data_IF_983745437191
#
_entry.id   IF_983745437191
#
_cell.length_a   1.000
_cell.length_b   1.000
_cell.length_c   1.000
_cell.angle_alpha   90.00
_cell.angle_beta   90.00
_cell.angle_gamma   90.00
#
_symmetry.space_group_name_H-M   'P 1'
#
loop_
_entity.id
_entity.type
_entity.pdbx_description
1 polymer ?
#
# COMPACT_ATOMS: atom_id res chain seq x y z
N UNK A 1 -22.42 -1.96 -5.58
CA UNK A 1 -21.35 -3.34 -5.21
C UNK A 1 -21.29 -4.55 -5.71
N UNK A 2 -22.53 -5.29 -6.16
CA UNK A 2 -21.59 -6.41 -7.49
C UNK A 2 -21.00 -5.71 -8.88
N UNK A 3 -21.13 -4.41 -8.82
CA UNK A 3 -20.55 -3.64 -10.00
C UNK A 3 -18.87 -3.32 -9.81
N UNK A 4 -18.59 -3.06 -8.21
CA UNK A 4 -17.26 -2.99 -7.69
C UNK A 4 -16.59 -4.02 -7.46
N UNK A 5 -17.33 -5.41 -7.26
CA UNK A 5 -16.47 -6.66 -7.54
C UNK A 5 -16.57 -7.14 -8.89
N UNK A 6 -16.96 -6.87 -9.44
CA UNK A 6 -17.14 -6.88 -11.30
C UNK A 6 -15.50 -6.25 -11.43
N UNK A 7 -15.73 -4.63 -11.13
CA UNK A 7 -14.48 -4.32 -11.97
C UNK A 7 -13.32 -4.67 -11.11
N UNK A 8 -13.21 -4.82 -9.68
CA UNK A 8 -11.85 -5.79 -9.32
C UNK A 8 -11.44 -6.77 -10.21
N UNK A 9 -12.56 -7.90 -10.17
CA UNK A 9 -12.45 -8.83 -10.74
C UNK A 9 -12.02 -8.93 -12.12
N UNK A 10 -12.42 -7.75 -12.82
CA UNK A 10 -11.84 -7.47 -14.24
C UNK A 10 -10.26 -7.02 -14.26
N UNK A 11 -10.04 -6.27 -13.16
CA UNK A 11 -8.61 -5.50 -13.69
C UNK A 11 -7.90 -6.41 -12.85
N UNK A 12 -8.01 -7.33 -12.07
CA UNK A 12 -7.20 -8.44 -11.78
C UNK A 12 -7.09 -9.22 -12.56
N UNK A 13 -7.55 -9.17 -13.78
CA UNK A 13 -7.51 -10.64 -15.08
C UNK A 13 -7.01 -9.46 -15.98
N UNK A 14 -6.24 -8.03 -15.81
CA UNK A 14 -5.97 -7.42 -17.09
C UNK A 14 -4.75 -8.45 -17.36
N UNK A 15 -4.62 -8.44 -18.73
CA UNK A 15 -3.70 -9.04 -19.20
C UNK A 15 -2.08 -8.35 -19.41
N UNK A 16 -1.81 -6.97 -18.55
CA UNK A 16 -0.48 -6.17 -17.83
C UNK A 16 0.28 -7.08 -17.27
N UNK A 17 -0.92 -7.65 -15.94
CA UNK A 17 -0.03 -8.46 -14.76
C UNK A 17 0.63 -9.44 -15.06
N UNK A 18 0.59 -10.14 -17.03
CA UNK A 18 1.61 -11.74 -17.35
C UNK A 18 2.78 -11.31 -17.61
N UNK A 19 3.08 -9.57 -17.93
CA UNK A 19 4.27 -9.57 -17.99
C UNK A 19 5.11 -9.55 -16.76
N UNK A 20 4.44 -8.87 -16.05
CA UNK A 20 5.20 -8.63 -14.61
C UNK A 20 5.57 -10.20 -13.69
N UNK A 21 4.31 -10.58 -13.91
CA UNK A 21 4.66 -12.44 -13.70
C UNK A 21 5.26 -12.86 -14.09
N UNK A 22 5.63 -13.09 -15.68
CA UNK A 22 6.90 -13.64 -16.25
C UNK A 22 8.09 -13.24 -15.69
N UNK A 23 8.38 -12.03 -15.92
CA UNK A 23 9.46 -10.93 -15.76
C UNK A 23 9.81 -11.77 -14.18
N UNK A 24 9.64 -11.74 -12.99
CA UNK A 24 9.44 -12.30 -11.89
C UNK A 24 9.73 -13.39 -11.55
N UNK A 25 8.93 -14.14 -12.36
CA UNK A 25 9.22 -15.80 -12.40
C UNK A 25 10.42 -15.65 -12.86
N UNK A 26 10.89 -15.77 -13.54
CA UNK A 26 12.24 -15.87 -14.65
C UNK A 26 13.65 -14.92 -13.66
N UNK A 27 13.46 -14.45 -12.07
CA UNK A 27 14.02 -13.65 -11.96
C UNK A 27 14.70 -15.12 -10.37
N UNK A 28 14.44 -16.57 -10.80
CA UNK A 28 14.51 -17.52 -10.05
C UNK A 28 15.46 -18.54 -10.75
N UNK A 29 16.30 -18.97 -9.89
CA UNK A 29 17.81 -20.00 -10.20
C UNK A 29 17.75 -20.90 -11.40
N UNK A 30 17.19 -20.93 -12.31
CA UNK A 30 17.05 -21.63 -13.40
C UNK A 30 17.69 -20.45 -15.05
N UNK A 31 18.16 -20.96 -15.76
CA UNK A 31 18.37 -20.16 -17.06
C UNK A 31 19.62 -18.84 -16.52
N UNK A 32 20.97 -18.96 -15.95
CA UNK A 32 21.89 -18.21 -16.59
C UNK A 32 21.88 -16.29 -15.46
N UNK A 33 20.67 -16.37 -15.46
CA UNK A 33 20.66 -14.75 -14.56
C UNK A 33 20.28 -15.56 -13.29
N UNK A 34 21.14 -14.99 -12.08
CA UNK A 34 21.36 -15.01 -11.05
C UNK A 34 20.60 -14.16 -10.04
N UNK A 35 19.47 -13.14 -10.27
CA UNK A 35 18.74 -12.54 -9.69
C UNK A 35 18.11 -13.01 -8.42
N UNK A 36 18.62 -12.60 -6.97
CA UNK A 36 17.48 -13.41 -6.34
C UNK A 36 15.98 -12.88 -5.96
N UNK A 37 14.58 -13.40 -5.59
CA UNK A 37 13.67 -13.26 -5.32
C UNK A 37 13.50 -11.81 -4.43
N UNK A 38 12.51 -10.79 -4.99
CA UNK A 38 12.97 -9.60 -4.15
C UNK A 38 12.37 -9.66 -2.88
N UNK A 39 12.60 -9.23 -2.33
CA UNK A 39 12.13 -9.26 -0.58
C UNK A 39 11.30 -7.66 -0.62
N UNK A 40 10.12 -7.56 -0.07
CA UNK A 40 9.54 -6.11 0.21
C UNK A 40 8.96 -6.30 1.41
N UNK A 41 8.83 -4.77 1.92
CA UNK A 41 8.56 -4.32 3.06
C UNK A 41 7.37 -3.29 3.17
N UNK A 42 6.11 -3.63 3.06
CA UNK A 42 4.95 -2.74 3.33
C UNK A 42 4.94 -2.08 4.74
N UNK A 43 4.93 -0.53 4.95
CA UNK A 43 4.70 -0.02 6.04
C UNK A 43 3.04 0.32 6.29
N UNK A 44 2.53 -0.17 7.15
CA UNK A 44 1.26 -0.51 7.57
C UNK A 44 1.18 0.45 9.38
N UNK A 45 1.95 0.85 9.73
CA UNK A 45 2.21 1.53 11.40
C UNK A 45 1.42 2.68 11.44
N UNK A 46 1.85 3.31 12.21
CA UNK A 46 1.07 4.75 12.19
C UNK A 46 0.89 5.87 11.23
N UNK A 47 -0.14 6.92 11.24
CA UNK A 47 -0.47 7.75 10.23
C UNK A 47 -0.71 6.20 9.13
N UNK A 48 -0.87 5.40 8.55
CA UNK A 48 -0.68 4.55 7.71
C UNK A 48 -2.46 3.97 7.70
N UNK A 49 -2.89 4.74 6.29
CA UNK A 49 -4.50 4.51 6.15
C UNK A 49 -4.61 2.72 5.82
N UNK A 50 -5.84 2.77 4.64
CA UNK A 50 -5.91 1.36 3.82
C UNK A 50 -4.79 1.52 2.75
N UNK A 51 -4.77 2.22 2.34
CA UNK A 51 -3.80 1.79 1.12
C UNK A 51 -2.58 1.34 0.86
N UNK A 52 -2.23 1.17 1.60
CA UNK A 52 -1.03 -0.58 1.95
C UNK A 52 -1.52 -1.77 1.41
N UNK A 53 -2.98 -2.21 1.82
CA UNK A 53 -3.95 -3.14 1.37
C UNK A 53 -3.70 -3.18 -0.53
N UNK A 54 -3.60 -2.49 -0.78
CA UNK A 54 -3.47 -1.88 -2.81
C UNK A 54 -1.95 -2.28 -2.67
N UNK A 55 -1.23 -2.30 -2.02
CA UNK A 55 0.42 -2.64 -2.46
C UNK A 55 0.43 -3.97 -3.00
N UNK A 56 -0.44 -4.46 -1.25
CA UNK A 56 -0.35 -6.43 -1.32
C UNK A 56 -0.99 -6.81 -2.08
N UNK A 57 -2.52 -6.28 -2.31
CA UNK A 57 -2.86 -6.58 -4.03
C UNK A 57 -1.88 -6.45 -5.28
N UNK A 58 -1.01 -5.44 -5.59
CA UNK A 58 -0.48 -5.28 -6.40
C UNK A 58 0.98 -6.42 -6.81
N UNK A 59 1.61 -6.51 -5.48
CA UNK A 59 2.53 -7.65 -5.12
C UNK A 59 2.28 -8.85 -5.47
N UNK A 60 1.04 -9.04 -5.19
CA UNK A 60 0.22 -10.57 -5.43
C UNK A 60 0.04 -10.57 -6.67
N UNK A 61 -0.40 -9.30 -7.53
CA UNK A 61 -0.88 -9.65 -8.64
C UNK A 61 0.62 -9.97 -9.58
N UNK A 62 1.48 -9.13 -9.36
CA UNK A 62 2.69 -9.11 -10.51
C UNK A 62 3.75 -10.49 -9.92
N UNK A 63 3.17 -11.38 -8.90
CA UNK A 63 3.87 -12.76 -8.49
C UNK A 63 5.27 -12.03 -7.50
N UNK A 64 4.92 -11.30 -6.34
CA UNK A 64 5.91 -10.88 -5.84
C UNK A 64 5.19 -11.44 -4.22
N UNK A 65 6.16 -12.40 -3.57
CA UNK A 65 5.60 -12.78 -2.22
C UNK A 65 6.37 -12.92 -0.88
N UNK A 66 7.45 -12.40 -1.14
CA UNK A 66 8.25 -12.51 0.15
C UNK A 66 8.16 -10.83 0.50
N UNK A 67 7.01 -10.66 1.27
CA UNK A 67 6.42 -9.58 1.51
C UNK A 67 5.84 -9.43 3.53
N UNK A 68 7.07 -8.63 4.20
CA UNK A 68 7.10 -7.99 5.26
C UNK A 68 6.06 -6.88 5.95
N UNK A 69 5.17 -7.37 6.67
CA UNK A 69 3.99 -5.49 7.00
C UNK A 69 5.15 -5.37 8.15
N UNK A 70 5.70 -4.17 7.97
CA UNK A 70 6.34 -3.34 9.12
C UNK A 70 5.33 -2.32 9.66
N UNK A 71 6.20 -1.60 10.71
CA UNK A 71 5.30 -0.60 11.71
C UNK A 71 6.72 -0.21 11.76
N UNK A 72 6.69 0.91 12.87
CA UNK A 72 7.72 2.02 13.45
C UNK A 72 8.79 1.50 14.27
N UNK A 73 8.21 0.69 14.69
CA UNK A 73 9.35 -0.69 16.11
C UNK A 73 10.21 -1.42 15.03
N UNK A 74 9.81 -1.52 14.31
CA UNK A 74 10.43 -2.32 13.23
C UNK A 74 11.87 -1.54 12.49
N UNK A 75 11.50 -0.22 12.18
CA UNK A 75 12.20 0.45 11.66
C UNK A 75 13.42 1.23 12.45
N UNK A 76 13.85 0.26 13.25
CA UNK A 76 15.28 0.68 14.00
C UNK A 76 16.30 0.57 12.93
N UNK A 77 17.25 1.20 13.70
CA UNK A 77 19.26 1.09 12.77
C UNK A 77 19.43 -0.40 12.36
N UNK A 78 19.04 -1.40 11.05
CA UNK A 78 18.90 -2.60 10.78
C UNK A 78 17.59 -3.30 10.42
N UNK A 79 16.85 -2.92 10.66
CA UNK A 79 15.23 -2.89 10.21
C UNK A 79 14.60 -3.21 8.74
N UNK A 80 15.70 -2.35 8.33
CA UNK A 80 15.59 -2.42 6.75
C UNK A 80 16.48 -3.82 5.76
N UNK A 81 17.40 -4.41 6.25
CA UNK A 81 18.30 -4.87 6.32
C UNK A 81 18.04 -6.19 5.16
N UNK A 82 18.39 -6.39 4.02
CA UNK A 82 18.04 -7.47 3.29
C UNK A 82 17.04 -7.55 3.06
N UNK A 83 16.14 -6.14 2.79
CA UNK A 83 14.96 -6.28 1.64
C UNK A 83 15.27 -5.53 0.27
N UNK A 84 14.58 -6.09 -0.46
CA UNK A 84 15.07 -5.11 -1.72
C UNK A 84 14.18 -3.52 -1.79
N UNK A 85 12.76 -3.45 -1.67
CA UNK A 85 11.60 -2.20 -1.40
C UNK A 85 11.02 -2.49 -0.35
N UNK A 86 11.03 -0.60 -0.23
CA UNK A 86 9.92 -0.31 0.99
C UNK A 86 8.70 0.34 0.09
N UNK A 87 7.50 -0.02 0.71
CA UNK A 87 6.63 0.37 0.04
C UNK A 87 5.67 0.96 0.97
N UNK A 88 5.84 2.93 0.85
CA UNK A 88 4.79 3.47 1.56
C UNK A 88 3.51 4.34 0.91
N UNK A 89 2.43 3.66 1.56
CA UNK A 89 0.97 4.17 1.06
C UNK A 89 0.76 5.42 1.81
N UNK A 90 -0.45 5.83 0.93
CA UNK A 90 -1.38 7.32 1.77
C UNK A 90 -2.13 6.70 3.21
N UNK A 91 -2.12 8.29 3.85
CA UNK A 91 -2.31 7.77 5.04
C UNK A 91 -2.37 9.42 5.95
N UNK A 92 -2.05 9.52 6.69
CA UNK A 92 -1.70 11.07 7.79
C UNK A 92 -0.22 11.15 8.03
N UNK A 93 0.55 12.11 6.92
CA UNK A 93 1.84 12.04 6.81
C UNK A 93 2.85 12.69 8.58
N UNK A 94 1.63 13.27 8.65
CA UNK A 94 2.51 13.96 10.21
C UNK A 94 2.56 13.25 11.02
N UNK A 95 1.34 11.97 11.23
CA UNK A 95 1.32 11.28 11.86
C UNK A 95 2.81 9.69 11.72
N UNK A 96 2.82 9.58 10.59
CA UNK A 96 3.92 9.04 9.75
C UNK A 96 5.29 9.18 10.45
N UNK A 97 5.53 10.70 10.53
CA UNK A 97 6.79 10.97 10.87
C UNK A 97 7.17 11.72 12.36
N UNK A 98 5.86 11.74 12.91
CA UNK A 98 6.45 11.59 14.31
C UNK A 98 6.68 10.24 14.94
N UNK A 99 5.67 9.48 14.43
CA UNK A 99 6.55 8.06 14.76
C UNK A 99 7.07 7.51 14.38
N UNK A 100 7.84 7.49 13.07
CA UNK A 100 9.39 6.99 12.19
C UNK A 100 10.50 7.91 12.89
N UNK A 101 10.25 9.24 13.55
CA UNK A 101 11.34 10.56 13.66
C UNK A 101 12.52 10.25 12.88
N UNK A 102 13.51 10.83 13.82
CA UNK A 102 14.82 10.84 13.25
C UNK A 102 15.20 9.66 12.61
N UNK A 103 14.77 8.68 13.60
CA UNK A 103 15.67 6.88 13.61
C UNK A 103 15.00 6.22 12.32
N UNK A 104 13.76 6.49 12.08
CA UNK A 104 12.94 5.96 10.86
C UNK A 104 13.41 6.64 9.60
N UNK A 105 13.88 8.34 9.77
CA UNK A 105 14.38 9.14 8.55
C UNK A 105 15.55 8.55 7.82
N UNK A 106 16.42 7.97 9.24
CA UNK A 106 18.07 7.37 9.22
C UNK A 106 17.96 6.40 8.56
N UNK A 107 16.94 5.49 9.18
CA UNK A 107 16.62 3.40 8.49
C UNK A 107 16.51 3.89 6.75
N UNK A 108 15.33 4.98 6.63
CA UNK A 108 14.75 4.95 4.99
C UNK A 108 16.19 5.62 4.65
N UNK A 109 16.85 6.30 5.06
CA UNK A 109 18.13 7.44 3.93
C UNK A 109 19.20 6.04 3.93
N UNK A 110 19.14 5.31 5.03
CA UNK A 110 20.60 4.03 4.90
C UNK A 110 20.14 3.12 3.72
N UNK A 111 18.68 2.76 3.76
CA UNK A 111 18.17 1.68 2.96
C UNK A 111 18.23 1.74 1.77
N UNK A 112 17.75 3.62 1.39
CA UNK A 112 17.87 3.30 -0.21
C UNK A 112 19.52 3.92 -0.24
N UNK A 113 20.47 4.38 -0.05
CA UNK A 113 21.61 4.85 -0.27
C UNK A 113 22.78 2.78 0.07
N UNK A 114 22.12 1.96 0.54
CA UNK A 114 22.78 1.20 0.83
C UNK A 114 22.15 -0.46 -0.53
N UNK A 115 21.11 0.78 -1.44
CA UNK A 115 21.00 0.17 -2.46
C UNK A 115 19.71 -0.63 -3.08
N UNK A 116 18.75 -0.22 -2.04
CA UNK A 116 16.99 -0.02 -1.65
C UNK A 116 16.24 0.67 -2.54
N UNK A 117 14.96 0.23 -2.85
CA UNK A 117 13.78 1.04 -3.67
C UNK A 117 12.62 1.42 -2.71
N UNK A 118 12.82 2.46 -2.36
CA UNK A 118 11.89 3.14 -1.81
C UNK A 118 10.71 3.78 -2.91
N UNK A 119 9.27 3.22 -2.28
CA UNK A 119 8.41 3.65 -3.48
C UNK A 119 6.79 4.54 -2.47
N UNK A 120 6.59 5.45 -2.44
CA UNK A 120 5.76 6.52 -1.91
C UNK A 120 4.84 6.88 -2.78
N UNK A 121 3.44 6.33 -2.22
CA UNK A 121 2.53 6.83 -2.76
C UNK A 121 1.23 7.76 -1.65
N UNK A 122 1.08 8.75 -2.16
CA UNK A 122 0.32 10.07 -1.77
C UNK A 122 1.02 10.62 -0.42
N UNK A 123 0.90 10.26 0.82
CA UNK A 123 0.96 10.31 1.94
C UNK A 123 2.52 9.58 2.26
N UNK A 124 2.96 9.09 1.66
CA UNK A 124 4.48 8.28 1.59
C UNK A 124 5.29 9.03 0.35
N UNK A 125 4.49 9.77 -0.18
CA UNK A 125 5.86 10.76 -1.06
C UNK A 125 5.68 11.99 -0.26
N UNK A 126 4.40 12.43 0.00
CA UNK A 126 4.74 14.08 1.17
C UNK A 126 5.86 13.60 2.28
N UNK A 127 5.63 12.20 2.65
CA UNK A 127 7.22 12.08 3.64
C UNK A 127 8.30 12.42 3.17
N UNK A 128 8.75 12.47 2.22
CA UNK A 128 10.60 12.57 1.66
C UNK A 128 10.93 13.45 0.43
N UNK A 129 9.67 14.18 0.76
CA UNK A 129 9.76 15.56 -0.72
C UNK A 129 10.62 16.60 0.24
N UNK A 130 11.21 17.00 -0.09
CA UNK A 130 12.13 18.28 -0.07
C UNK A 130 11.47 19.84 0.44
N UNK A 131 10.18 20.07 -0.03
CA UNK A 131 9.09 21.24 -0.27
C UNK A 131 8.91 21.76 1.15
N UNK A 132 9.25 21.11 2.63
CA UNK A 132 8.74 21.54 3.76
C UNK A 132 10.70 22.05 4.51
N UNK A 133 10.19 23.26 5.41
CA UNK A 133 11.46 23.42 6.56
C UNK A 133 10.70 23.28 7.74
N UNK A 134 10.33 21.87 8.32
CA UNK A 134 9.57 22.07 9.72
C UNK A 134 9.53 20.34 10.17
N UNK A 135 9.78 20.55 11.52
CA UNK A 135 9.89 19.49 12.49
C UNK A 135 8.28 18.73 12.17
N UNK A 136 7.79 17.47 12.05
CA UNK A 136 8.73 16.05 12.02
C UNK A 136 9.36 16.26 11.03
N UNK A 137 9.33 16.50 9.28
CA UNK A 137 9.77 16.72 8.63
C UNK A 137 11.31 16.77 7.95
N UNK A 138 12.23 17.52 8.67
CA UNK A 138 13.62 17.61 8.55
C UNK A 138 14.22 16.70 8.38
N UNK A 139 14.02 15.12 9.11
CA UNK A 139 15.08 14.53 8.66
C UNK A 139 14.65 13.75 7.54
N UNK A 140 13.64 13.69 7.08
CA UNK A 140 13.12 12.60 5.57
C UNK A 140 13.34 13.58 4.25
N UNK A 141 13.86 14.55 4.01
CA UNK A 141 14.07 15.11 2.96
C UNK A 141 14.62 14.53 2.24
N UNK A 142 14.46 13.85 1.47
CA UNK A 142 15.36 12.57 0.02
C UNK A 142 14.73 13.22 -1.45
N UNK A 143 13.71 13.83 -1.65
CA UNK A 143 13.65 14.38 -3.01
C UNK A 143 13.61 15.65 -3.43
N UNK A 144 13.75 16.02 -4.50
CA UNK A 144 13.86 17.33 -4.53
C UNK A 144 11.85 17.81 -5.15
N UNK A 145 11.56 18.41 -4.41
CA UNK A 145 9.49 18.63 -5.52
C UNK A 145 9.15 19.63 -4.42
N UNK A 146 9.27 20.97 -5.54
CA UNK A 146 8.08 21.81 -4.74
C UNK A 146 6.12 21.17 -4.65
N UNK A 147 5.66 21.63 -3.62
CA UNK A 147 4.25 20.70 -3.67
C UNK A 147 3.05 21.57 -4.02
N UNK A 148 2.60 21.98 -5.11
CA UNK A 148 2.23 23.23 -5.48
C UNK A 148 0.55 23.10 -4.63
N UNK A 149 0.12 22.05 -4.05
CA UNK A 149 -1.07 21.59 -3.26
C UNK A 149 -0.92 21.71 -1.91
N UNK A 150 0.11 22.31 -1.15
CA UNK A 150 0.73 22.48 0.16
C UNK A 150 0.67 23.94 0.24
N UNK A 151 0.12 24.95 0.75
CA UNK A 151 -0.03 26.43 1.56
C UNK A 151 -0.52 26.60 2.89
N UNK A 152 -0.57 27.96 3.25
CA UNK A 152 -1.13 27.64 4.91
C UNK A 152 -2.86 28.52 4.24
N UNK A 153 -3.35 29.01 3.88
CA UNK A 153 -4.52 29.44 3.58
C UNK A 153 -4.93 28.96 2.46
N UNK A 154 -5.75 27.39 2.38
CA UNK A 154 -6.16 27.17 0.83
C UNK A 154 -7.84 27.87 0.53
N UNK A 155 -8.24 27.84 -0.31
CA UNK A 155 -9.25 28.09 -1.23
C UNK A 155 -10.48 27.18 -0.67
N UNK A 156 -11.40 27.86 -0.40
CA UNK A 156 -12.99 26.95 0.10
C UNK A 156 -13.19 26.38 -0.92
N UNK A 157 -13.07 25.02 -0.45
CA UNK A 157 -13.91 23.61 -1.27
C UNK A 157 -15.32 23.88 -1.94
N UNK A 158 -15.53 23.48 -3.27
CA UNK A 158 -17.00 23.32 -3.82
C UNK A 158 -18.03 22.22 -3.18
N UNK A 159 -17.07 21.21 -2.79
CA UNK A 159 -17.83 20.20 -1.97
C UNK A 159 -17.04 19.35 -1.36
N UNK A 160 -17.34 18.12 -0.51
CA UNK A 160 -16.79 17.13 0.07
C UNK A 160 -15.52 17.95 1.42
N UNK A 161 -16.18 18.88 2.18
CA UNK A 161 -15.33 19.93 2.57
C UNK A 161 -14.48 18.68 3.41
N UNK A 162 -14.77 17.80 4.30
CA UNK A 162 -14.54 16.74 5.25
C UNK A 162 -13.07 15.95 4.26
N UNK A 163 -13.12 16.32 3.06
CA UNK A 163 -12.19 15.31 2.17
C UNK A 163 -11.09 16.20 1.20
N UNK A 164 -11.39 18.01 1.92
CA UNK A 164 -10.26 18.94 1.05
C UNK A 164 -9.72 19.14 1.59
N UNK A 165 -9.02 19.08 3.06
CA UNK A 165 -7.72 19.51 3.98
C UNK A 165 -7.32 18.23 4.26
N UNK A 166 -6.05 18.24 4.45
CA UNK A 166 -5.21 17.33 5.89
C UNK A 166 -4.13 18.29 6.15
N UNK A 167 -4.38 18.34 7.17
CA UNK A 167 -2.77 19.12 8.16
C UNK A 167 -1.47 18.72 7.71
N UNK A 168 -0.43 19.63 7.38
CA UNK A 168 0.75 19.85 7.33
C UNK A 168 1.74 20.57 8.00
N UNK A 169 2.21 19.60 8.70
CA UNK A 169 2.73 21.19 9.66
C UNK A 169 1.53 22.33 10.25
N UNK A 170 2.59 23.56 9.74
CA UNK A 170 1.83 25.06 10.04
C UNK A 170 0.95 25.09 8.79
N UNK A 171 0.82 24.45 7.86
CA UNK A 171 0.26 24.54 6.46
C UNK A 171 -1.04 23.63 5.93
N UNK A 172 -1.60 23.00 5.34
CA UNK A 172 -2.69 22.02 4.82
C UNK A 172 -2.18 21.75 3.44
N UNK A 173 -2.32 20.39 3.06
CA UNK A 173 -2.75 19.84 1.76
C UNK A 173 -4.33 20.22 1.68
N UNK A 174 -4.06 20.79 0.64
CA UNK A 174 -5.79 20.92 -0.26
C UNK A 174 -5.73 19.59 -1.47
N UNK A 175 -6.77 19.24 -1.22
CA UNK A 175 -6.90 18.02 -2.12
C UNK A 175 -7.76 18.95 -3.54
N UNK A 176 -7.18 19.04 -4.74
CA UNK A 176 -7.98 19.94 -5.93
C UNK A 176 -9.19 19.20 -6.28
N UNK A 177 -8.76 17.80 -6.51
CA UNK A 177 -9.77 16.70 -7.17
C UNK A 177 -9.66 15.58 -6.26
N UNK A 178 -10.65 14.75 -6.31
CA UNK A 178 -10.59 13.51 -5.42
C UNK A 178 -11.31 12.24 -6.53
N UNK A 179 -10.36 11.53 -7.34
CA UNK A 179 -10.78 10.47 -8.28
C UNK A 179 -10.09 10.55 -9.51
N UNK A 180 -10.47 9.49 -10.54
CA UNK A 180 -9.98 9.60 -11.55
C UNK A 180 -8.96 10.65 -12.25
N UNK A 181 -7.73 10.99 -12.37
CA UNK A 181 -6.72 11.86 -13.32
C UNK A 181 -6.26 10.91 -14.35
N UNK A 182 -5.85 11.04 -15.71
CA UNK A 182 -4.87 10.75 -16.79
C UNK A 182 -3.45 11.45 -16.54
N UNK A 183 -2.10 10.60 -16.59
CA UNK A 183 -1.24 10.75 -16.25
C UNK A 183 -0.55 10.15 -17.76
N UNK A 184 0.08 11.00 -18.45
CA UNK A 184 1.36 10.53 -19.50
C UNK A 184 2.48 11.18 -19.15
N UNK A 185 3.43 9.94 -20.22
CA UNK A 185 4.98 9.66 -20.04
C UNK A 185 5.51 11.27 -19.49
N UNK A 186 6.67 11.23 -18.89
CA UNK A 186 7.64 11.79 -18.72
C UNK A 186 8.89 11.20 -18.85
N UNK A 187 10.07 11.90 -19.12
CA UNK A 187 11.45 11.76 -20.04
C UNK A 187 11.90 10.20 -19.06
N UNK A 188 12.00 9.99 -18.12
CA UNK A 188 12.48 9.71 -17.10
C UNK A 188 11.85 7.71 -17.23
N UNK A 189 10.23 8.21 -17.71
CA UNK A 189 9.52 7.15 -18.20
C UNK A 189 9.73 6.70 -19.85
N UNK A 190 11.37 6.93 -20.30
CA UNK A 190 11.10 6.46 -21.68
C UNK A 190 11.40 4.80 -21.97
N UNK A 191 10.89 4.27 -22.71
CA UNK A 191 10.78 3.22 -23.36
C UNK A 191 10.08 2.12 -21.79
N UNK A 192 9.09 2.66 -21.32
CA UNK A 192 7.96 1.89 -19.99
C UNK A 192 7.02 2.01 -20.91
N UNK A 193 6.82 0.76 -21.29
CA UNK A 193 5.59 -0.09 -22.05
C UNK A 193 4.07 0.43 -21.72
N UNK A 194 3.84 0.91 -20.55
CA UNK A 194 2.36 1.71 -20.08
C UNK A 194 2.40 2.88 -20.84
N UNK A 195 3.35 3.15 -21.31
CA UNK A 195 3.06 4.51 -22.03
C UNK A 195 3.83 4.48 -23.75
N UNK A 196 3.73 3.51 -23.79
CA UNK A 196 4.26 2.65 -25.61
C UNK A 196 2.98 3.90 -26.22
N UNK A 197 3.76 4.20 -27.70
CA UNK A 197 3.03 4.97 -28.98
C UNK A 197 2.50 6.47 -28.13
N UNK A 198 3.02 6.81 -26.98
CA UNK A 198 2.27 8.11 -26.35
C UNK A 198 1.23 7.99 -25.55
N UNK A 199 0.79 6.80 -25.45
CA UNK A 199 -0.55 6.67 -24.17
C UNK A 199 -0.28 6.97 -23.14
N UNK A 200 -1.51 7.45 -22.41
CA UNK A 200 -2.01 8.14 -21.33
C UNK A 200 -2.22 6.97 -20.39
N UNK A 201 -2.10 6.86 -18.97
CA UNK A 201 -3.05 6.34 -18.08
C UNK A 201 -3.82 6.75 -17.25
N UNK A 202 -4.85 5.78 -16.53
CA UNK A 202 -5.54 6.62 -15.35
C UNK A 202 -4.78 5.69 -13.71
N UNK A 203 -4.82 7.11 -13.20
CA UNK A 203 -4.32 6.95 -11.68
C UNK A 203 -5.53 7.70 -11.05
N UNK A 204 -5.59 6.80 -9.64
CA UNK A 204 -6.71 7.92 -8.58
C UNK A 204 -5.81 9.14 -7.85
N UNK A 205 -6.22 10.40 -8.11
CA UNK A 205 -5.77 11.00 -7.01
C UNK A 205 -6.62 11.45 -5.53
N UNK A 206 -6.27 10.97 -4.52
CA UNK A 206 -7.34 11.09 -3.32
C UNK A 206 -6.30 12.22 -2.43
N UNK A 207 -5.67 13.42 -3.00
CA UNK A 207 -4.80 14.16 -2.08
C UNK A 207 -2.96 14.20 -2.15
N UNK A 208 -2.43 12.98 -2.92
CA UNK A 208 -1.46 13.50 -3.28
C UNK A 208 -0.46 14.28 -4.03
N UNK A 209 0.73 15.12 -3.62
CA UNK A 209 1.19 15.91 -4.21
C UNK A 209 1.50 16.16 -5.39
N UNK A 210 0.88 17.21 -5.73
CA UNK A 210 1.33 17.73 -7.37
C UNK A 210 3.03 18.82 -7.27
N UNK A 211 3.54 18.10 -8.14
CA UNK A 211 4.93 18.19 -7.78
C UNK A 211 5.87 19.11 -8.75
N UNK A 212 6.48 20.01 -8.44
CA UNK A 212 7.38 20.98 -9.24
C UNK A 212 8.33 21.40 -9.50
N UNK A 213 9.23 21.49 -9.81
CA UNK A 213 10.98 21.78 -10.16
C UNK A 213 11.97 20.20 -10.25
N UNK A 214 11.25 19.40 -10.14
CA UNK A 214 11.78 18.14 -10.48
C UNK A 214 12.40 18.34 -11.51
N UNK A 215 14.07 17.36 -11.58
CA UNK A 215 15.02 17.63 -13.60
C UNK A 215 14.07 16.82 -14.24
N UNK A 216 14.20 17.36 -14.99
CA UNK A 216 12.60 16.41 -16.27
C UNK A 216 13.20 14.63 -16.26
N UNK A 217 14.44 14.55 -16.51
CA UNK A 217 14.81 13.66 -16.55
C UNK A 217 14.98 12.29 -14.68
N UNK A 218 14.24 13.23 -13.88
CA UNK A 218 13.33 12.51 -13.04
C UNK A 218 11.47 12.47 -13.17
N UNK A 219 11.19 12.70 -14.18
CA UNK A 219 10.20 12.97 -14.48
C UNK A 219 9.64 11.23 -14.96
N UNK A 220 8.95 10.86 -14.13
CA UNK A 220 8.52 9.55 -14.44
C UNK A 220 7.07 9.51 -15.14
N UNK A 221 6.14 10.31 -14.48
CA UNK A 221 5.09 10.61 -15.36
C UNK A 221 4.80 12.27 -14.98
N UNK A 222 3.82 13.02 -15.83
CA UNK A 222 3.22 13.86 -15.95
C UNK A 222 1.50 14.32 -15.44
N UNK A 223 1.00 15.07 -15.13
CA UNK A 223 -0.58 15.08 -15.12
C UNK A 223 -0.99 15.74 -17.10
N UNK A 224 -1.87 14.57 -17.52
CA UNK A 224 -1.69 15.05 -18.99
C UNK A 224 -3.49 15.26 -19.11
N UNK A 225 -4.24 15.19 -18.02
CA UNK A 225 -5.94 15.20 -18.29
C UNK A 225 -6.73 14.85 -16.48
N UNK A 226 -7.89 15.35 -16.66
CA UNK A 226 -8.52 15.12 -15.86
C UNK A 226 -10.16 14.47 -16.02
N UNK A 227 -10.52 13.06 -15.58
CA UNK A 227 -11.50 12.54 -16.03
C UNK A 227 -12.74 13.41 -15.06
N UNK A 228 -13.70 12.98 -16.17
CA UNK A 228 -15.05 13.19 -15.97
C UNK A 228 -15.98 12.72 -14.18
N UNK A 229 -15.47 11.79 -14.40
CA UNK A 229 -15.43 10.53 -12.74
C UNK A 229 -14.83 10.86 -11.60
N UNK A 230 -14.34 12.35 -11.88
CA UNK A 230 -13.43 12.76 -10.54
C UNK A 230 -14.60 13.67 -10.11
N UNK A 231 -14.32 14.24 -8.42
CA UNK A 231 -15.04 14.93 -7.66
C UNK A 231 -14.37 16.07 -7.83
N UNK A 232 -14.27 17.21 -8.38
CA UNK A 232 -13.71 18.29 -8.30
C UNK A 232 -14.20 18.56 -7.32
N UNK A 233 -13.38 19.23 -6.67
CA UNK A 233 -13.22 19.92 -5.06
C UNK A 233 -13.39 21.11 -5.20
N UNK A 234 -12.48 22.03 -6.15
CA UNK A 234 -11.59 23.49 -6.60
C UNK A 234 -12.01 23.36 -7.62
N UNK A 235 -12.74 24.52 -8.54
CA UNK A 235 -13.04 24.89 -9.71
C UNK A 235 -12.18 24.22 -11.31
N UNK A 236 -12.94 23.30 -11.92
CA UNK A 236 -11.90 22.73 -12.68
C UNK A 236 -10.93 23.74 -13.94
N UNK A 237 -11.42 24.55 -14.09
CA UNK A 237 -10.34 25.67 -14.87
C UNK A 237 -8.97 25.97 -14.05
N UNK A 238 -9.31 26.00 -12.65
CA UNK A 238 -8.05 25.83 -11.55
C UNK A 238 -7.01 24.90 -11.59
N UNK A 239 -8.26 23.58 -11.42
CA UNK A 239 -7.54 22.29 -10.73
C UNK A 239 -6.94 21.81 -12.44
N UNK A 240 -6.96 22.59 -13.29
CA UNK A 240 -6.38 21.86 -14.68
C UNK A 240 -4.89 23.17 -14.99
N UNK A 241 -5.08 24.12 -14.66
CA UNK A 241 -4.06 25.24 -14.41
C UNK A 241 -2.86 24.54 -13.37
N UNK A 242 -3.55 24.06 -12.17
CA UNK A 242 -2.75 23.44 -10.79
C UNK A 242 -1.95 21.81 -11.48
N UNK A 243 -2.76 21.51 -12.36
CA UNK A 243 -2.04 19.91 -12.55
C UNK A 243 -1.46 19.97 -13.77
N UNK A 244 -1.53 20.79 -14.93
CA UNK A 244 -1.71 20.37 -16.54
C UNK A 244 -0.08 20.50 -16.60
N UNK A 245 0.91 19.40 -17.04
CA UNK A 245 2.17 19.35 -17.21
C UNK A 245 2.98 18.69 -15.98
N UNK A 246 2.86 19.13 -15.00
CA UNK A 246 3.32 19.03 -13.61
C UNK A 246 3.54 17.50 -13.76
N UNK A 247 4.99 17.16 -12.46
CA UNK A 247 4.84 15.95 -12.12
C UNK A 247 3.88 15.38 -11.18
N UNK A 248 3.43 13.99 -12.53
CA UNK A 248 2.64 13.31 -11.02
C UNK A 248 3.47 12.02 -10.55
N UNK A 249 4.27 11.66 -11.06
CA UNK A 249 5.37 10.61 -10.53
C UNK A 249 6.85 11.34 -10.56
N UNK A 250 7.88 11.26 -9.35
CA UNK A 250 9.00 11.77 -9.87
C UNK A 250 9.80 10.41 -9.47
N UNK A 251 11.09 10.13 -9.99
CA UNK A 251 12.65 9.44 -9.48
C UNK A 251 13.68 9.91 -9.62
N UNK A 252 14.79 9.79 -7.98
CA UNK A 252 15.71 9.87 -8.07
C UNK A 252 16.07 8.53 -7.47
N UNK A 253 17.79 9.07 -7.28
CA UNK A 253 18.50 8.44 -6.98
C UNK A 253 19.29 8.74 -6.18
N UNK A 254 19.89 7.97 -4.62
CA UNK A 254 20.40 8.28 -3.58
C UNK A 254 21.34 7.54 -3.16
N UNK A 255 22.55 6.80 -3.48
CA UNK A 255 23.67 6.18 -3.72
C UNK A 255 23.58 4.80 -4.33
N UNK A 256 23.31 3.83 -4.11
CA UNK A 256 22.90 3.01 -4.96
C UNK A 256 21.50 2.64 -5.46
N UNK A 257 20.53 3.16 -4.66
CA UNK A 257 19.56 2.76 -4.50
C UNK A 257 18.19 3.93 -5.44
N UNK A 258 17.10 3.83 -5.18
CA UNK A 258 16.13 4.56 -5.74
C UNK A 258 15.24 5.25 -4.89
N UNK A 259 14.65 6.15 -5.06
CA UNK A 259 13.16 7.30 -4.12
C UNK A 259 12.45 7.30 -5.60
N UNK A 260 11.26 6.60 -5.09
CA UNK A 260 9.86 7.37 -6.14
C UNK A 260 8.91 7.44 -5.59
N UNK A 261 8.56 8.79 -5.92
CA UNK A 261 7.52 9.59 -4.97
C UNK A 261 6.13 9.74 -5.72
N UNK A 262 5.04 9.75 -5.75
CA UNK A 262 3.73 9.63 -6.53
C UNK A 262 2.99 10.21 -5.97
N UNK A 263 2.12 11.01 -6.71
CA UNK A 263 1.21 11.78 -6.52
C UNK A 263 -0.52 11.41 -5.96
N UNK A 264 -0.79 10.36 -7.40
CA UNK A 264 -1.67 9.31 -7.25
C UNK A 264 -1.61 8.44 -6.78
N UNK A 265 -2.36 7.21 -6.68
CA UNK A 265 -1.93 5.62 -6.29
C UNK A 265 -2.08 4.96 -6.90
N UNK A 266 -0.62 5.04 -7.44
CA UNK A 266 0.06 3.85 -8.49
C UNK A 266 -0.54 2.26 -8.31
N UNK A 267 -0.69 2.18 -7.01
CA UNK A 267 -1.18 0.87 -6.33
C UNK A 267 -2.41 0.64 -6.40
N UNK A 268 -3.45 1.09 -6.72
CA UNK A 268 -4.77 1.50 -6.82
C UNK A 268 -5.47 0.33 -7.22
N UNK A 269 -6.17 -1.08 -7.00
CA UNK A 269 -6.45 -2.14 -7.71
C UNK A 269 -7.26 -2.22 -8.83
N UNK A 270 -7.74 -0.91 -9.43
CA UNK A 270 -8.61 -0.62 -10.66
C UNK A 270 -8.12 -0.27 -11.37
N UNK A 271 -6.98 0.11 -11.57
CA UNK A 271 -5.81 1.16 -12.54
C UNK A 271 -4.39 0.29 -12.97
N UNK A 272 -4.82 -0.74 -13.77
CA UNK A 272 -3.94 -1.56 -13.92
C UNK A 272 -3.02 -0.71 -15.17
N UNK A 273 -3.08 -0.06 -15.92
CA UNK A 273 -2.24 0.99 -16.64
C UNK A 273 -1.03 1.62 -15.16
N UNK A 274 -1.81 2.09 -13.87
CA UNK A 274 -0.83 2.87 -12.69
C UNK A 274 -0.11 1.53 -11.73
N UNK A 275 -1.10 0.58 -11.69
CA UNK A 275 -0.23 -0.74 -11.46
C UNK A 275 1.15 -1.17 -12.55
N UNK A 276 0.61 -1.22 -13.30
CA UNK A 276 2.27 -1.79 -14.53
C UNK A 276 3.28 -0.18 -14.64
N UNK A 277 3.02 0.95 -14.41
CA UNK A 277 4.03 1.74 -13.88
C UNK A 277 5.22 1.68 -13.17
N UNK A 278 4.05 1.51 -11.86
CA UNK A 278 4.51 1.10 -10.67
C UNK A 278 5.65 -0.40 -10.90
N UNK A 279 4.85 -1.54 -11.52
CA UNK A 279 5.72 -2.72 -11.57
C UNK A 279 6.69 -2.85 -12.29
N UNK A 280 7.03 -1.76 -13.37
CA UNK A 280 8.12 -1.82 -14.40
C UNK A 280 9.16 -0.74 -13.45
N UNK A 281 8.90 0.13 -12.80
CA UNK A 281 9.78 0.87 -11.84
C UNK A 281 10.51 -0.47 -10.74
N UNK A 282 9.61 -1.43 -10.17
CA UNK A 282 10.19 -1.88 -9.61
C UNK A 282 11.29 -3.36 -10.40
N UNK A 283 10.42 -3.59 -11.50
CA UNK A 283 11.54 -4.40 -12.22
C UNK A 283 12.60 -3.92 -12.96
N UNK A 284 12.56 -2.30 -13.33
CA UNK A 284 13.84 -1.74 -13.52
C UNK A 284 14.80 -1.54 -12.47
N UNK A 285 14.77 -1.46 -11.30
CA UNK A 285 15.28 -1.28 -9.99
C UNK A 285 16.20 -3.32 -9.82
N UNK A 286 14.85 -4.18 -10.42
CA UNK A 286 16.18 -5.45 -10.18
C UNK A 286 16.90 -5.63 -11.16
N UNK A 287 16.84 -5.13 -12.18
CA UNK A 287 17.27 -5.05 -13.86
C UNK A 287 18.84 -4.76 -13.07
N UNK A 288 18.64 -2.99 -13.02
CA UNK A 288 20.25 -2.51 -12.58
C UNK A 288 20.82 -2.88 -11.26
N UNK A 289 20.40 -3.32 -10.06
CA UNK A 289 21.17 -4.37 -9.20
C UNK A 289 21.13 -5.45 -9.70
N UNK A 290 21.27 -6.32 -10.72
CA UNK A 290 21.51 -7.48 -11.30
C UNK A 290 22.86 -7.05 -11.39
N UNK A 291 23.50 -6.17 -12.32
CA UNK A 291 23.93 -5.64 -13.42
C UNK A 291 25.02 -5.28 -11.88
N UNK A 292 24.95 -4.40 -10.81
CA UNK A 292 26.08 -3.90 -9.95
C UNK A 292 26.31 -5.29 -9.27
N UNK A 293 25.93 -6.67 -9.05
CA UNK A 293 26.46 -7.36 -8.53
C UNK A 293 26.31 -7.68 -6.96
N UNK A 294 25.27 -7.21 -6.59
CA UNK A 294 24.48 -7.04 -5.23
C UNK A 294 24.75 -8.86 -4.91
N UNK A 295 24.56 -8.32 -2.89
CA UNK A 295 24.32 -9.46 -1.60
C UNK A 295 23.85 -10.26 -1.95
N UNK A 296 23.77 -11.54 -2.11
CA UNK A 296 22.88 -13.07 -2.04
C UNK A 296 21.86 -12.85 -1.23
N UNK A 297 20.70 -12.43 -1.00
CA UNK A 297 19.57 -13.50 0.25
C UNK A 297 19.22 -14.45 -0.30
N UNK A 298 19.22 -15.87 -0.06
CA UNK A 298 18.62 -16.99 0.01
C UNK A 298 17.21 -16.69 0.79
N UNK A 299 15.74 -17.10 0.78
CA UNK A 299 14.93 -17.04 1.94
C UNK A 299 15.65 -17.73 2.78
N UNK A 300 15.00 -17.34 3.90
CA UNK A 300 14.96 -17.99 5.37
C UNK A 300 14.35 -18.86 5.74
N UNK A 301 14.97 -20.05 5.94
CA UNK A 301 14.45 -21.07 6.80
C UNK A 301 14.07 -21.27 7.79
N UNK A 302 12.72 -20.62 7.74
CA UNK A 302 12.00 -20.99 9.46
C UNK A 302 11.76 -22.13 9.87
N UNK A 303 12.72 -23.03 10.61
CA UNK A 303 12.09 -24.48 10.71
C UNK A 303 11.20 -24.68 11.99
N UNK A 304 10.28 -24.38 11.83
CA UNK A 304 8.56 -24.44 12.70
C UNK A 304 8.06 -25.58 12.09
N UNK A 305 7.76 -26.23 13.35
CA UNK A 305 6.99 -27.38 13.45
C UNK A 305 5.45 -27.66 12.81
N UNK A 306 4.91 -28.81 11.98
CA UNK A 306 3.83 -28.25 11.61
C UNK A 306 2.87 -28.71 12.44
N UNK A 307 1.40 -28.18 12.25
CA UNK A 307 0.34 -28.22 13.81
C UNK A 307 -0.43 -29.52 13.17
N UNK A 308 -0.92 -30.92 13.95
CA UNK A 308 -2.07 -31.19 13.74
C UNK A 308 -2.97 -30.85 12.97
N UNK A 309 -3.43 -31.53 11.81
CA UNK A 309 -4.23 -31.06 10.75
C UNK A 309 -5.46 -31.00 10.90
N UNK A 310 -6.24 -31.81 12.16
CA UNK A 310 -7.56 -31.22 12.22
C UNK A 310 -7.49 -30.41 13.22
N UNK A 311 -6.44 -29.69 14.50
CA UNK A 311 -6.42 -28.09 14.72
C UNK A 311 -6.52 -27.07 13.85
N UNK A 312 -5.59 -27.33 12.83
CA UNK A 312 -5.73 -26.29 12.11
C UNK A 312 -6.79 -25.88 11.07
N UNK A 313 -6.90 -27.34 10.31
CA UNK A 313 -8.39 -26.99 10.15
C UNK A 313 -9.53 -25.81 10.44
N UNK A 314 -9.88 -27.03 12.18
CA UNK A 314 -10.78 -26.57 12.91
C UNK A 314 -10.78 -25.09 12.75
N UNK A 315 -9.43 -24.37 13.42
CA UNK A 315 -8.95 -22.74 13.65
C UNK A 315 -9.59 -22.44 12.23
N UNK A 316 -9.20 -22.70 10.37
CA UNK A 316 -9.33 -21.97 9.52
C UNK A 316 -11.08 -21.98 9.39
N UNK A 317 -11.76 -22.80 9.78
CA UNK A 317 -13.25 -22.93 10.00
C UNK A 317 -13.78 -21.72 10.46
N UNK A 318 -13.33 -21.69 11.68
CA UNK A 318 -13.49 -20.54 12.95
C UNK A 318 -13.18 -19.08 12.36
N UNK A 319 -11.63 -18.81 11.37
CA UNK A 319 -11.50 -17.67 11.14
C UNK A 319 -12.35 -17.40 9.88
N UNK A 320 -12.91 -18.45 9.09
CA UNK A 320 -14.30 -18.53 8.35
C UNK A 320 -15.38 -17.81 8.85
N UNK A 321 -15.28 -18.20 9.60
CA UNK A 321 -17.12 -17.76 10.42
C UNK A 321 -17.33 -16.50 10.83
N UNK A 322 -16.14 -16.49 11.60
CA UNK A 322 -15.70 -14.99 12.25
C UNK A 322 -15.74 -13.83 11.31
N UNK A 323 -14.82 -13.91 9.97
CA UNK A 323 -14.72 -13.05 9.21
C UNK A 323 -16.63 -12.95 8.28
N UNK A 324 -16.51 -14.00 8.31
CA UNK A 324 -18.47 -13.89 7.49
C UNK A 324 -19.13 -13.44 8.31
N UNK A 325 -19.22 -13.07 9.51
CA UNK A 325 -20.46 -12.44 10.86
C UNK A 325 -19.52 -11.08 10.66
N UNK A 326 -18.81 -10.78 10.90
CA UNK A 326 -17.76 -9.76 11.08
C UNK A 326 -17.97 -8.60 9.61
N UNK A 327 -18.40 -9.13 8.39
CA UNK A 327 -18.63 -9.21 7.28
C UNK A 327 -20.10 -8.70 6.94
N UNK A 328 -21.10 -9.39 7.56
CA UNK A 328 -22.43 -9.03 7.79
C UNK A 328 -22.58 -8.01 8.56
N UNK A 329 -21.90 -7.62 9.80
CA UNK A 329 -22.13 -6.70 10.52
C UNK A 329 -21.65 -4.87 9.73
N UNK A 330 -20.71 -5.42 8.94
CA UNK A 330 -20.14 -4.11 8.62
C UNK A 330 -20.52 -3.87 7.11
N UNK A 331 -21.77 -4.93 6.28
CA UNK A 331 -22.81 -4.84 5.60
C UNK A 331 -23.72 -3.63 6.02
N UNK A 332 -24.09 -3.50 7.40
CA UNK A 332 -25.11 -3.04 8.07
C UNK A 332 -24.63 -1.68 8.67
N UNK A 333 -23.07 -1.63 8.95
CA UNK A 333 -22.98 0.10 8.57
C UNK A 333 -22.51 0.83 7.62
N UNK A 334 -22.09 -0.02 6.80
CA UNK A 334 -22.03 0.76 5.43
C UNK A 334 -23.21 1.24 5.08
N UNK A 335 -24.42 1.93 5.32
CA UNK A 335 -25.58 2.24 5.06
C UNK A 335 -25.74 3.22 6.41
N UNK A 336 -25.27 3.09 7.29
CA UNK A 336 -25.54 4.26 8.18
C UNK A 336 -24.61 5.73 8.03
N UNK A 337 -25.16 6.84 7.89
CA UNK A 337 -24.52 8.18 7.52
C UNK A 337 -23.69 8.56 8.99
N UNK A 338 -22.82 8.12 8.82
CA UNK A 338 -21.94 8.25 10.44
C UNK A 338 -19.91 8.30 9.29
N UNK A 339 -19.51 9.23 10.46
CA UNK A 339 -18.12 9.06 10.02
C UNK A 339 -17.16 9.38 11.23
N UNK A 340 -16.05 8.79 11.20
CA UNK A 340 -14.61 9.09 12.48
C UNK A 340 -13.95 9.72 12.22
N UNK A 341 -13.60 10.42 12.98
CA UNK A 341 -12.23 10.90 13.05
C UNK A 341 -11.13 10.42 13.21
N UNK A 342 -10.60 9.39 12.25
CA UNK A 342 -9.13 8.74 13.16
C UNK A 342 -7.72 9.28 12.86
N UNK A 343 -7.04 10.35 13.93
CA UNK A 343 -5.54 10.61 13.19
C UNK A 343 -6.38 12.82 12.92
N UNK A 344 -6.00 12.44 11.60
CA UNK A 344 -6.38 13.47 10.96
C UNK A 344 -7.17 12.94 9.61
N UNK A 345 -7.42 11.98 9.58
CA UNK A 345 -8.27 11.25 8.52
C UNK A 345 -9.72 11.43 8.58
N UNK A 346 -10.65 11.23 8.21
CA UNK A 346 -12.04 11.02 7.38
C UNK A 346 -12.37 9.26 7.41
N UNK A 347 -12.89 8.42 8.42
CA UNK A 347 -12.60 7.07 7.71
C UNK A 347 -14.59 6.57 7.59
N UNK A 348 -15.21 6.22 6.81
CA UNK A 348 -16.08 5.78 6.33
C UNK A 348 -16.45 4.94 7.02
N UNK A 349 -17.45 3.65 7.19
CA UNK A 349 -18.15 2.43 7.29
C UNK A 349 -17.30 1.57 6.39
N UNK A 350 -17.18 1.75 5.35
CA UNK A 350 -17.10 1.08 3.86
C UNK A 350 -15.43 0.45 4.42
N UNK A 351 -14.60 0.93 5.17
CA UNK A 351 -13.22 0.57 5.33
C UNK A 351 -13.40 -0.30 6.12
N UNK A 352 -14.31 -0.89 7.09
CA UNK A 352 -14.32 -1.69 7.74
C UNK A 352 -14.46 -3.21 7.16
N UNK A 353 -15.89 -2.99 6.24
CA UNK A 353 -15.31 -4.15 5.23
C UNK A 353 -14.37 -4.11 4.14
N UNK A 354 -13.79 -3.53 3.62
CA UNK A 354 -12.33 -3.61 2.88
C UNK A 354 -11.42 -4.45 3.48
N UNK A 355 -11.52 -3.85 4.68
CA UNK A 355 -10.36 -4.86 4.93
C UNK A 355 -10.77 -6.45 5.26
N UNK A 356 -11.84 -6.46 5.71
CA UNK A 356 -12.42 -7.89 6.24
C UNK A 356 -12.72 -8.29 4.42
N UNK A 357 -12.61 -7.92 3.41
CA UNK A 357 -13.01 -8.66 2.14
C UNK A 357 -11.30 -8.93 1.53
N UNK A 358 -10.21 -8.66 2.59
CA UNK A 358 -9.09 -8.61 1.67
C UNK A 358 -8.87 -10.24 2.67
N UNK A 359 -9.13 -10.76 3.88
CA UNK A 359 -8.84 -11.63 4.19
C UNK A 359 -10.19 -12.69 3.81
N UNK A 360 -11.15 -12.35 3.45
CA UNK A 360 -12.28 -13.25 3.07
C UNK A 360 -12.17 -13.81 1.40
N UNK A 361 -11.37 -13.33 0.34
CA UNK A 361 -11.48 -13.90 -0.99
C UNK A 361 -10.43 -14.61 -0.48
N UNK A 362 -9.20 -14.72 -0.01
CA UNK A 362 -8.14 -15.50 0.48
C UNK A 362 -7.96 -16.92 1.40
N UNK A 363 -9.35 -16.43 2.08
CA UNK A 363 -9.11 -17.45 3.00
C UNK A 363 -9.00 -19.14 2.33
N UNK A 364 -10.26 -19.31 1.42
CA UNK A 364 -10.18 -20.60 0.74
C UNK A 364 -9.00 -21.05 0.42
N UNK A 365 -7.94 -20.33 0.23
CA UNK A 365 -6.30 -20.60 -0.21
C UNK A 365 -5.64 -21.13 0.92
N UNK A 366 -5.62 -20.20 2.28
CA UNK A 366 -4.99 -20.39 3.33
C UNK A 366 -6.13 -21.77 4.21
N UNK A 367 -7.08 -21.93 4.14
CA UNK A 367 -8.12 -22.84 4.68
C UNK A 367 -7.52 -24.50 4.08
N UNK A 368 -6.92 -24.62 2.76
CA UNK A 368 -6.91 -25.16 1.96
C UNK A 368 -5.22 -25.98 2.58
N UNK A 369 -4.78 -25.36 3.20
CA UNK A 369 -3.05 -25.40 3.28
C UNK A 369 -3.08 -24.93 4.69
N UNK A 370 -3.83 -25.25 6.00
CA UNK A 370 -3.66 -24.33 7.44
C UNK A 370 -2.89 -25.08 8.02
N UNK A 371 -3.08 -26.79 7.57
CA UNK A 371 -1.95 -27.96 8.10
C UNK A 371 -0.38 -26.91 8.39
N UNK A 372 0.21 -26.79 7.31
CA UNK A 372 1.31 -25.63 6.82
C UNK A 372 1.56 -24.54 7.48
N UNK A 373 0.61 -23.50 7.97
CA UNK A 373 0.46 -22.36 8.88
C UNK A 373 1.18 -22.98 10.31
N UNK A 374 2.56 -22.73 9.96
CA UNK A 374 3.44 -23.23 11.44
C UNK A 374 2.98 -23.35 12.74
N UNK A 375 3.44 -22.47 13.67
CA UNK A 375 2.65 -22.59 14.99
C UNK A 375 1.33 -22.40 14.90
N UNK A 376 0.62 -22.98 15.53
CA UNK A 376 -1.47 -22.81 15.75
C UNK A 376 -1.54 -21.78 16.54
N UNK A 377 -1.21 -20.72 17.23
CA UNK A 377 -0.90 -19.96 17.68
C UNK A 377 -1.16 -18.78 16.88
N UNK A 378 -0.20 -18.91 15.51
CA UNK A 378 -0.64 -17.78 14.55
C UNK A 378 -2.21 -18.05 13.66
N UNK A 379 -2.74 -19.14 13.66
CA UNK A 379 -4.38 -19.44 13.24
C UNK A 379 -5.44 -19.33 14.85
N UNK A 380 -4.92 -19.57 15.86
CA UNK A 380 -5.73 -19.09 16.82
C UNK A 380 -5.99 -17.49 17.10
N UNK A 381 -5.15 -16.54 17.21
CA UNK A 381 -4.75 -15.43 17.37
C UNK A 381 -5.46 -14.91 16.42
N UNK A 382 -5.56 -15.02 14.96
CA UNK A 382 -6.50 -14.79 13.91
C UNK A 382 -8.27 -15.23 13.86
N UNK A 383 -8.34 -16.12 14.41
CA UNK A 383 -9.52 -16.52 15.26
C UNK A 383 -10.47 -16.09 16.22
N UNK A 384 -9.38 -15.98 17.30
CA UNK A 384 -9.90 -15.33 18.18
C UNK A 384 -9.90 -13.03 18.01
N UNK A 385 -9.08 -12.91 17.33
CA UNK A 385 -9.03 -11.21 16.92
C UNK A 385 -10.03 -10.92 15.73
N UNK A 386 -10.56 -11.97 14.90
CA UNK A 386 -11.73 -12.22 14.22
C UNK A 386 -13.35 -12.10 14.89
N UNK A 387 -12.97 -12.70 16.11
CA UNK A 387 -13.75 -12.56 17.31
C UNK A 387 -14.52 -11.77 17.69
N UNK A 388 -13.16 -10.86 18.09
CA UNK A 388 -13.11 -9.52 18.53
C UNK A 388 -14.04 -8.35 18.00
N UNK A 389 -13.07 -8.22 17.04
CA UNK A 389 -13.79 -7.44 15.49
C UNK A 389 -15.07 -7.88 15.10
N UNK A 390 -15.75 -8.81 15.58
CA UNK A 390 -17.13 -8.97 15.26
C UNK A 390 -17.85 -8.31 16.72
N UNK A 391 -17.26 -8.69 17.58
CA UNK A 391 -18.10 -7.46 18.83
C UNK A 391 -18.24 -5.97 19.10
N UNK A 392 -16.69 -5.87 17.96
CA UNK A 392 -16.45 -4.44 18.58
C UNK A 392 -17.26 -3.57 16.69
N UNK A 393 -17.48 -4.58 15.78
CA UNK A 393 -18.38 -4.20 14.82
C UNK A 393 -20.03 -3.75 15.54
N UNK A 394 -20.14 -4.68 16.16
CA UNK A 394 -21.56 -4.89 16.64
C UNK A 394 -21.65 -3.64 18.08
N UNK A 395 -20.70 -3.49 18.49
CA UNK A 395 -20.75 -2.58 19.73
C UNK A 395 -20.59 -0.98 18.83
N UNK A 396 -20.21 -0.94 17.96
CA UNK A 396 -20.21 0.44 17.33
C UNK A 396 -21.76 0.64 16.51
N UNK A 397 -21.97 -0.54 15.65
CA UNK A 397 -23.35 -0.47 15.38
C UNK A 397 -24.80 -0.10 16.16
N UNK A 398 -24.43 -1.07 17.61
CA UNK A 398 -25.57 -0.37 18.21
C UNK A 398 -25.15 0.85 19.30
N UNK A 399 -24.35 1.11 19.43
CA UNK A 399 -23.94 3.10 20.07
C UNK A 399 -24.88 3.78 18.71
N UNK A 400 -24.24 3.64 17.71
CA UNK A 400 -24.52 4.28 16.39
C UNK A 400 -26.79 4.37 16.11
N UNK A 401 -27.03 3.16 16.15
CA UNK A 401 -28.39 2.81 16.94
C UNK A 401 -29.41 3.39 17.79
N UNK A 402 -28.37 3.45 18.94
CA UNK A 402 -28.77 4.41 20.08
C UNK A 402 -28.93 5.67 19.96
N UNK A 403 -27.77 5.99 18.70
CA UNK A 403 -27.48 7.53 18.81
C UNK A 403 -26.62 8.37 19.70
N UNK A 404 -26.02 7.40 20.22
CA UNK A 404 -24.52 7.56 20.99
C UNK A 404 -23.32 7.76 20.18
N UNK A 405 -22.25 8.65 20.37
CA UNK A 405 -20.94 8.93 19.86
C UNK A 405 -20.72 7.51 19.64
N UNK A 406 -19.79 7.03 18.49
CA UNK A 406 -19.36 5.43 18.40
C UNK A 406 -17.86 5.85 17.75
N UNK A 407 -16.87 7.19 17.93
CA UNK A 407 -15.46 7.69 17.61
C UNK A 407 -15.10 6.58 18.14
N UNK A 408 -14.62 6.35 19.61
CA UNK A 408 -13.66 5.90 20.20
C UNK A 408 -13.93 4.41 19.95
N UNK A 409 -14.91 3.43 19.71
CA UNK A 409 -15.07 2.14 19.36
C UNK A 409 -14.70 2.10 18.28
N UNK A 410 -14.94 3.08 16.87
CA UNK A 410 -14.37 2.39 15.69
C UNK A 410 -13.03 3.02 15.42
N UNK A 411 -12.36 3.52 16.54
CA UNK A 411 -10.73 4.12 16.34
C UNK A 411 -10.43 2.53 16.54
N UNK A 412 -10.81 2.10 17.24
CA UNK A 412 -10.50 0.64 18.30
C UNK A 412 -10.79 -0.55 17.03
N UNK A 413 -12.10 -0.62 16.62
CA UNK A 413 -12.32 -1.67 15.83
C UNK A 413 -11.38 -1.40 14.57
N UNK A 414 -10.90 0.14 13.99
CA UNK A 414 -10.09 -0.07 12.59
C UNK A 414 -8.72 -0.14 12.99
N UNK A 415 -7.88 0.01 14.30
CA UNK A 415 -7.09 -0.26 14.58
C UNK A 415 -6.90 -1.82 14.78
N UNK A 416 -7.55 -2.74 14.83
CA UNK A 416 -7.54 -4.32 15.55
C UNK A 416 -7.84 -4.85 13.77
N UNK A 417 -8.44 -4.23 13.16
CA UNK A 417 -8.56 -4.35 11.75
C UNK A 417 -7.42 -4.44 10.54
N UNK A 418 -6.57 -3.28 11.17
CA UNK A 418 -5.29 -3.11 10.40
C UNK A 418 -4.40 -4.21 10.67
N UNK A 419 -4.35 -4.55 11.78
CA UNK A 419 -3.25 -5.34 12.84
C UNK A 419 -3.46 -6.84 12.29
N UNK A 420 -5.23 -7.38 12.40
CA UNK A 420 -4.89 -8.35 11.88
C UNK A 420 -5.67 -8.85 10.59
N UNK A 421 -5.52 -7.92 9.76
CA UNK A 421 -5.38 -7.92 8.14
C UNK A 421 -3.51 -8.09 7.68
N UNK A 422 -2.84 -7.38 8.23
CA UNK A 422 -1.70 -7.70 8.77
C UNK A 422 -1.23 -8.86 9.05
N UNK A 423 -1.53 -9.42 9.86
CA UNK A 423 -1.27 -11.08 9.98
C UNK A 423 -1.52 -12.10 9.54
N UNK A 424 -3.06 -12.00 9.06
CA UNK A 424 -3.51 -12.62 7.85
C UNK A 424 -2.91 -12.71 6.74
N UNK A 425 -2.63 -11.48 6.50
CA UNK A 425 -1.78 -11.18 4.93
C UNK A 425 -0.09 -11.80 5.20
N UNK A 426 0.28 -11.81 6.18
CA UNK A 426 2.05 -12.64 6.46
C UNK A 426 1.61 -14.27 6.19
N UNK A 427 0.33 -14.33 7.00
CA UNK A 427 0.53 -15.72 6.66
C UNK A 427 -0.35 -16.29 5.29
N UNK A 428 -0.42 -15.47 4.56
CA UNK A 428 -1.13 -15.68 3.35
C UNK A 428 -0.24 -15.37 2.34
N UNK A 429 0.53 -14.79 2.42
CA UNK A 429 1.96 -14.50 1.61
C UNK A 429 3.08 -15.60 1.91
N UNK A 430 3.27 -16.29 2.83
CA UNK A 430 4.20 -17.36 3.68
C UNK A 430 3.65 -18.45 2.69
N UNK A 431 2.42 -18.85 2.42
CA UNK A 431 1.91 -19.65 1.99
C UNK A 431 2.11 -20.27 0.48
N UNK A 432 1.78 -18.66 -0.05
CA UNK A 432 1.78 -18.09 -1.66
C UNK A 432 3.44 -18.45 -1.88
N UNK A 433 4.57 -18.07 -0.91
CA UNK A 433 5.93 -17.99 -1.15
C UNK A 433 6.36 -19.86 -1.28
N UNK A 434 6.02 -20.55 0.00
CA UNK A 434 5.81 -21.75 -0.19
C UNK A 434 5.61 -22.78 -1.16
N UNK A 435 4.62 -22.31 -1.90
CA UNK A 435 3.98 -22.86 -3.34
C UNK A 435 4.79 -22.24 -4.50
N UNK A 436 5.07 -21.02 -4.27
CA UNK A 436 5.89 -20.54 -5.69
C UNK A 436 7.26 -21.68 -5.86
N UNK A 437 7.93 -21.60 -4.24
CA UNK A 437 8.73 -22.33 -4.26
C UNK A 437 9.41 -23.32 -4.77
N UNK A 438 8.43 -23.94 -4.48
CA UNK A 438 7.80 -26.05 -4.89
C UNK A 438 8.58 -26.33 -3.71
N UNK A 439 8.77 -25.65 -1.83
CA UNK A 439 9.25 -26.48 -0.90
C UNK A 439 8.22 -27.17 -0.55
N UNK A 440 8.18 -28.84 -0.24
CA UNK A 440 7.10 -29.51 0.40
C UNK A 440 8.31 -29.24 1.78
N UNK A 441 7.07 -29.07 3.07
CA UNK A 441 8.10 -29.50 4.01
C UNK A 441 7.80 -30.82 4.38
N UNK A 442 8.56 -32.22 4.10
CA UNK A 442 8.69 -33.02 4.26
C UNK A 442 9.69 -33.50 5.26
N UNK A 443 8.93 -33.84 6.65
CA UNK A 443 10.05 -33.74 7.65
C UNK A 443 10.53 -35.09 7.62
N UNK A 444 12.41 -34.70 7.80
CA UNK A 444 13.24 -35.48 7.78
C UNK A 444 12.53 -37.04 9.04
N UNK A 445 12.40 -37.75 8.78
CA UNK A 445 12.08 -39.03 9.50
C UNK A 445 13.65 -39.49 9.68
N UNK A 446 14.27 -39.64 10.80
CA UNK A 446 15.00 -39.94 11.96
C UNK A 446 14.20 -41.34 12.54
#
# INVERSE_FOLDING_TARGET
MTAVRGRLGKAERDPVFERYRKAFLFAGPNEGRTTAYPRVAVYTGSGASHSWIWFADLMERIGLYDITFIVESDMSSGGLDGFDFLLVGGGDTYAMAESLGGDGARAILRFVGDGGLYLGSCAGAYLVLTGVDLEPFTPFRLVTGEMRNVMPDPPKPRCLDHKYLARYGEEWVFHPVYGEVEVGPGDAAAGFPCFDAGATIRAPLFGGPIMEGAHKDEVLARFSGLSDRAAFLWPRGDVLRLVDGRAAAVVSSIGEGTVVVSGPHLEHPLFPGANALAAEVLLRHCARKGELGGGRHTPGRGGDKPVGGEEAESLAREIRRQVSNARIVAFGLEKMPVTWRIGLKVWEPEKVRMFLDYAWYRLPFVAKRAALVSPGERLAHLAGGYGEVTQMARSVKARIESGEDSQAEAELLLGTLKELTAAFLSVYFKLRLQERTGLPEKPRTS
#
